data_IF_106807249416
#
_entry.id   IF_106807249416
#
_cell.length_a   1.000
_cell.length_b   1.000
_cell.length_c   1.000
_cell.angle_alpha   90.00
_cell.angle_beta   90.00
_cell.angle_gamma   90.00
#
_symmetry.space_group_name_H-M   'P 1'
#
loop_
_entity.id
_entity.type
_entity.pdbx_description
1 polymer ?
#
# COMPACT_ATOMS: atom_id res chain seq x y z
N UNK A 1 0.70 -2.66 -0.83
CA UNK A 1 1.65 -2.92 -2.26
C UNK A 1 1.17 -3.91 -2.74
N UNK A 2 1.36 -5.13 -2.13
CA UNK A 2 0.72 -6.88 -2.23
C UNK A 2 -0.23 -6.92 -3.01
N UNK A 3 -1.43 -6.37 -2.87
CA UNK A 3 -2.92 -6.40 -3.08
C UNK A 3 -3.65 -6.37 -4.63
N UNK A 4 -2.55 -5.41 -4.90
CA UNK A 4 -2.41 -5.21 -6.26
C UNK A 4 -1.73 -6.57 -7.91
N UNK A 5 -1.07 -7.04 -6.97
CA UNK A 5 -0.58 -8.49 -7.63
C UNK A 5 -1.72 -9.66 -8.50
N UNK A 6 -2.32 -9.73 -8.17
CA UNK A 6 -3.48 -10.91 -8.96
C UNK A 6 -3.88 -9.76 -9.70
N UNK A 7 -4.35 -8.46 -10.02
CA UNK A 7 -4.77 -7.52 -11.03
C UNK A 7 -4.28 -7.41 -11.75
N UNK A 8 -2.41 -7.29 -11.57
CA UNK A 8 -1.29 -7.04 -12.52
C UNK A 8 -1.22 -7.98 -13.26
N UNK A 9 -1.53 -9.39 -12.58
CA UNK A 9 -1.19 -10.95 -13.30
C UNK A 9 -2.13 -10.73 -14.45
N UNK A 10 -3.31 -10.24 -14.11
CA UNK A 10 -4.25 -10.17 -15.28
C UNK A 10 -4.31 -9.45 -16.01
N UNK A 11 -3.76 -8.54 -15.62
CA UNK A 11 -3.40 -7.08 -17.02
C UNK A 11 -2.24 -7.27 -17.72
N UNK A 12 -1.59 -7.97 -17.20
CA UNK A 12 -0.26 -8.40 -18.16
C UNK A 12 -0.79 -9.57 -19.46
N UNK A 13 -1.80 -10.57 -18.43
CA UNK A 13 -2.06 -11.65 -19.45
C UNK A 13 -3.18 -11.12 -20.47
N UNK A 14 -3.82 -10.34 -20.23
CA UNK A 14 -4.83 -9.52 -21.66
C UNK A 14 -3.59 -9.29 -22.67
N UNK A 15 -2.72 -8.94 -22.33
CA UNK A 15 -1.82 -8.49 -23.53
C UNK A 15 -1.41 -9.27 -24.66
N UNK A 16 -1.80 -10.43 -24.41
CA UNK A 16 -1.05 -11.83 -25.09
C UNK A 16 -2.31 -12.05 -26.17
N UNK A 17 -3.39 -11.37 -26.11
CA UNK A 17 -4.51 -11.22 -27.40
C UNK A 17 -4.54 -10.17 -28.57
N UNK A 18 -3.73 -9.19 -27.92
CA UNK A 18 -3.88 -7.73 -29.08
C UNK A 18 -2.66 -7.62 -29.72
N UNK A 19 -3.14 -7.31 -31.22
CA UNK A 19 -2.28 -6.65 -31.92
C UNK A 19 -2.76 -5.46 -32.72
N UNK A 20 -1.56 -4.46 -32.54
CA UNK A 20 -0.29 -4.55 -31.85
C UNK A 20 -0.51 -4.44 -30.57
N UNK A 21 0.46 -5.56 -29.91
CA UNK A 21 0.43 -5.74 -28.32
C UNK A 21 0.41 -4.39 -27.49
N UNK A 22 -0.31 -4.07 -26.98
CA UNK A 22 -0.50 -2.88 -25.46
C UNK A 22 1.25 -3.09 -24.71
N UNK A 23 2.02 -2.33 -25.00
CA UNK A 23 3.57 -2.40 -24.59
C UNK A 23 3.33 -2.34 -22.97
N UNK A 24 3.14 -2.62 -21.69
CA UNK A 24 3.27 -2.31 -20.45
C UNK A 24 4.69 -3.15 -20.22
N UNK A 25 5.66 -2.20 -19.78
CA UNK A 25 6.60 -2.50 -20.09
C UNK A 25 7.27 -2.75 -18.52
N UNK A 26 6.67 -2.00 -17.18
CA UNK A 26 6.79 -2.70 -15.98
C UNK A 26 5.81 -1.76 -15.58
N UNK A 27 5.36 -2.54 -14.04
CA UNK A 27 4.84 -1.89 -13.04
C UNK A 27 5.39 -1.66 -11.53
N UNK A 28 5.01 -0.87 -10.97
CA UNK A 28 5.42 -0.04 -10.02
C UNK A 28 3.74 -0.20 -8.34
N UNK A 29 4.78 -0.46 -7.30
CA UNK A 29 3.63 -0.87 -6.10
C UNK A 29 4.46 -0.37 -5.19
N UNK A 30 3.56 0.67 -4.86
CA UNK A 30 4.26 1.81 -3.26
C UNK A 30 3.50 1.45 -1.96
N UNK A 31 4.50 1.24 -1.12
CA UNK A 31 3.95 1.72 0.39
C UNK A 31 3.37 2.77 0.84
N UNK A 32 2.61 2.99 1.55
CA UNK A 32 2.57 4.45 2.38
C UNK A 32 3.88 4.10 3.59
N UNK A 33 4.12 5.64 3.36
CA UNK A 33 5.47 5.58 4.91
C UNK A 33 4.58 4.97 6.40
N UNK A 34 3.80 4.92 6.69
CA UNK A 34 2.78 3.78 7.27
C UNK A 34 2.54 2.61 7.48
N UNK A 35 2.78 2.19 6.14
CA UNK A 35 1.94 1.13 5.44
C UNK A 35 3.07 -0.33 5.22
N UNK A 36 2.94 -1.54 4.69
CA UNK A 36 4.10 -2.70 4.37
C UNK A 36 4.57 -2.37 5.39
N UNK A 37 5.80 -2.76 4.21
CA UNK A 37 7.39 -2.90 4.71
C UNK A 37 8.14 -1.55 4.77
N UNK A 38 7.32 -0.08 4.17
CA UNK A 38 7.36 1.14 4.83
C UNK A 38 7.48 0.93 6.11
N UNK A 39 6.27 0.76 6.30
CA UNK A 39 6.09 1.10 7.91
C UNK A 39 6.84 0.29 8.67
N UNK A 40 7.86 -0.94 8.83
CA UNK A 40 8.39 -1.00 9.19
C UNK A 40 10.00 -0.57 9.35
N UNK A 41 10.66 0.00 7.93
CA UNK A 41 11.29 1.01 7.76
C UNK A 41 11.49 2.21 8.34
N UNK A 42 10.44 2.91 8.90
CA UNK A 42 9.81 4.20 9.20
C UNK A 42 9.44 4.06 10.64
N UNK A 43 9.52 2.82 11.66
CA UNK A 43 9.35 2.47 12.61
C UNK A 43 9.54 3.39 13.95
N UNK A 44 10.64 4.14 13.40
CA UNK A 44 11.21 4.78 14.81
C UNK A 44 10.66 6.68 14.44
N UNK A 45 10.89 7.03 13.08
CA UNK A 45 10.15 7.92 12.70
C UNK A 45 8.88 8.35 13.02
N UNK A 46 7.93 7.29 12.77
CA UNK A 46 6.84 7.39 12.86
C UNK A 46 6.44 7.31 14.35
N UNK A 47 6.92 6.49 15.06
CA UNK A 47 6.88 6.58 16.73
C UNK A 47 7.18 8.15 17.30
N UNK A 48 8.27 8.63 16.89
CA UNK A 48 8.76 10.14 17.06
C UNK A 48 7.68 11.11 16.41
N UNK A 49 7.12 10.82 15.42
CA UNK A 49 5.86 11.93 15.60
C UNK A 49 4.36 12.06 16.37
N UNK A 50 4.84 13.12 16.73
CA UNK A 50 3.16 13.77 17.24
C UNK A 50 1.80 13.76 16.60
N UNK A 51 1.90 14.10 15.10
CA UNK A 51 0.66 13.91 14.09
C UNK A 51 0.64 13.08 13.20
N UNK A 52 -0.45 12.32 12.95
CA UNK A 52 -0.77 11.35 11.87
C UNK A 52 0.08 11.66 10.36
N UNK A 53 0.36 10.50 9.75
CA UNK A 53 0.98 11.29 8.05
C UNK A 53 -0.62 11.43 7.33
N UNK A 54 -0.81 12.32 6.57
CA UNK A 54 -1.37 12.93 5.81
C UNK A 54 -1.43 12.25 4.20
N UNK A 55 -2.70 12.72 3.22
CA UNK A 55 -2.85 12.46 1.95
C UNK A 55 -1.77 12.85 1.48
N UNK A 56 -1.41 14.67 1.98
CA UNK A 56 -0.30 15.26 1.44
C UNK A 56 0.62 14.54 1.64
N UNK A 57 1.12 14.12 3.01
CA UNK A 57 2.59 13.11 3.00
C UNK A 57 2.77 12.40 2.21
N UNK A 58 2.13 11.50 1.88
CA UNK A 58 1.96 10.40 1.03
C UNK A 58 2.15 11.22 -0.34
N UNK A 59 1.71 12.23 -0.68
CA UNK A 59 1.69 12.67 -2.51
C UNK A 59 3.01 13.25 -2.48
N UNK A 60 3.46 13.83 -1.43
CA UNK A 60 5.28 14.52 -1.24
C UNK A 60 6.01 12.87 -2.05
N UNK A 61 5.92 11.61 -1.04
CA UNK A 61 6.69 10.53 -1.40
C UNK A 61 6.62 9.72 -2.93
N UNK A 62 5.60 9.92 -3.02
CA UNK A 62 5.06 9.60 -4.26
C UNK A 62 5.49 10.68 -5.47
N UNK A 63 6.24 11.90 -5.10
CA UNK A 63 6.52 12.95 -6.10
C UNK A 63 8.05 12.55 -5.79
N UNK A 64 8.45 12.20 -4.51
CA UNK A 64 10.26 12.04 -4.82
C UNK A 64 10.26 10.36 -5.17
N UNK A 65 9.69 9.74 -5.40
CA UNK A 65 9.64 8.50 -6.26
C UNK A 65 9.69 9.18 -8.27
N UNK A 66 8.62 10.27 -8.21
CA UNK A 66 8.24 10.24 -9.60
C UNK A 66 9.66 11.40 -10.23
N UNK A 67 10.33 11.91 -9.34
CA UNK A 67 11.23 12.54 -9.47
C UNK A 67 12.75 11.62 -9.23
N UNK A 68 12.38 10.23 -9.76
CA UNK A 68 13.35 9.71 -9.27
C UNK A 68 14.02 8.76 -10.83
N UNK A 69 15.54 8.55 -10.68
CA UNK A 69 15.73 7.68 -11.96
C UNK A 69 15.65 6.70 -12.02
N UNK A 70 14.42 6.10 -11.93
CA UNK A 70 13.88 4.77 -11.60
C UNK A 70 12.49 4.78 -12.92
N UNK A 71 12.12 6.36 -12.89
CA UNK A 71 10.76 6.44 -13.91
C UNK A 71 11.20 7.82 -14.48
N UNK A 72 12.17 8.25 -14.93
CA UNK A 72 13.53 8.97 -15.79
C UNK A 72 12.37 8.86 -17.08
N UNK A 73 12.22 9.63 -17.95
CA UNK A 73 11.74 9.66 -19.51
C UNK A 73 10.20 8.67 -19.53
N UNK A 74 9.65 8.10 -18.61
CA UNK A 74 8.93 7.21 -18.29
C UNK A 74 7.32 7.54 -18.95
N UNK A 75 6.61 7.26 -19.59
CA UNK A 75 5.18 7.48 -19.95
C UNK A 75 4.06 6.63 -18.72
N UNK A 76 3.34 6.91 -17.95
CA UNK A 76 2.87 6.32 -16.47
C UNK A 76 1.47 6.53 -16.78
N UNK A 77 1.08 5.46 -16.80
CA UNK A 77 -0.92 5.54 -16.08
C UNK A 77 -0.77 5.38 -14.72
N UNK A 78 -1.13 5.76 -14.10
CA UNK A 78 -1.52 6.39 -12.36
C UNK A 78 -2.83 5.29 -12.04
N UNK A 79 -2.68 4.08 -11.35
CA UNK A 79 -3.90 3.76 -10.63
C UNK A 79 -3.68 4.01 -8.97
N UNK A 80 -4.95 4.16 -8.65
CA UNK A 80 -4.99 4.68 -6.92
C UNK A 80 -6.32 3.92 -6.91
N UNK A 81 -6.31 3.53 -5.87
CA UNK A 81 -7.77 3.28 -4.40
C UNK A 81 -7.78 3.96 -3.46
N UNK A 82 -9.27 4.35 -3.31
CA UNK A 82 -9.22 5.17 -2.11
C UNK A 82 -8.45 6.08 -1.74
N UNK A 83 -7.62 6.18 -0.90
CA UNK A 83 -6.68 7.53 -0.09
C UNK A 83 -5.64 7.16 -1.38
N UNK A 84 -4.77 6.25 -1.86
CA UNK A 84 -3.73 6.12 -3.37
C UNK A 84 -4.61 6.83 -4.10
N UNK A 85 -5.75 6.81 -4.51
CA UNK A 85 -6.42 7.55 -5.49
C UNK A 85 -6.43 9.43 -5.40
N UNK A 86 -6.69 9.80 -3.85
CA UNK A 86 -6.60 10.61 -3.84
C UNK A 86 -5.32 11.48 -3.67
N UNK A 87 -4.14 10.48 -3.55
CA UNK A 87 -2.71 11.01 -3.25
C UNK A 87 -2.20 11.20 -4.54
N UNK A 88 -2.41 10.42 -5.22
CA UNK A 88 -2.27 10.43 -7.27
C UNK A 88 -2.90 11.13 -7.36
N UNK A 89 -4.12 12.13 -7.41
CA UNK A 89 -4.81 13.34 -8.35
C UNK A 89 -3.47 14.47 -7.44
N UNK A 90 -3.14 14.00 -6.25
CA UNK A 90 -2.95 15.04 -5.12
C UNK A 90 -1.52 15.54 -5.73
N UNK A 91 -0.41 14.60 -6.14
CA UNK A 91 0.71 14.68 -7.08
C UNK A 91 0.72 15.26 -8.24
N UNK A 92 -0.42 15.71 -8.91
CA UNK A 92 -0.48 17.05 -9.77
C UNK A 92 -0.24 18.43 -9.50
N UNK A 93 -0.69 18.68 -8.34
CA UNK A 93 -0.58 19.69 -7.37
C UNK A 93 0.97 20.42 -7.39
N UNK A 94 1.27 18.90 -6.75
CA UNK A 94 2.79 19.62 -6.53
C UNK A 94 3.58 19.05 -7.57
N UNK A 95 3.38 18.94 -8.81
CA UNK A 95 4.32 19.27 -9.65
C UNK A 95 3.81 20.12 -11.02
N UNK A 96 4.70 20.33 -11.74
CA UNK A 96 4.52 21.56 -12.68
C UNK A 96 3.66 20.92 -13.99
N UNK A 97 2.70 21.80 -14.40
CA UNK A 97 1.86 20.87 -15.44
C UNK A 97 2.77 20.47 -16.56
N UNK A 98 3.62 21.02 -16.95
CA UNK A 98 4.42 20.83 -18.34
C UNK A 98 5.45 18.89 -17.97
N UNK A 99 5.27 19.02 -16.60
CA UNK A 99 5.99 17.87 -16.12
C UNK A 99 5.67 16.23 -15.96
N UNK A 100 4.46 16.52 -15.62
CA UNK A 100 3.18 15.61 -15.74
C UNK A 100 3.12 13.98 -16.28
N UNK A 101 4.24 13.13 -15.56
CA UNK A 101 4.44 11.69 -16.46
C UNK A 101 3.12 11.45 -16.66
N UNK A 102 2.06 11.13 -16.15
CA UNK A 102 1.17 10.74 -16.19
C UNK A 102 0.44 10.88 -17.39
N UNK A 103 0.27 9.51 -18.25
CA UNK A 103 -0.23 9.60 -19.45
C UNK A 103 -1.97 9.46 -19.33
N UNK A 104 -2.53 8.56 -17.88
CA UNK A 104 -3.41 8.85 -17.91
C UNK A 104 -3.50 8.51 -16.02
N UNK A 105 -4.77 8.42 -15.43
CA UNK A 105 -4.41 8.24 -13.92
C UNK A 105 -6.38 7.50 -14.18
N UNK A 106 -6.08 6.15 -13.21
CA UNK A 106 -7.63 5.73 -12.75
C UNK A 106 -7.84 5.72 -11.35
N UNK A 107 -8.77 5.95 -11.16
CA UNK A 107 -9.52 6.07 -9.83
C UNK A 107 -10.76 5.30 -9.75
N UNK A 108 -9.93 4.11 -8.56
CA UNK A 108 -10.96 3.48 -7.85
C UNK A 108 -11.32 4.01 -6.72
N UNK A 109 -13.01 3.65 -6.45
CA UNK A 109 -13.31 4.40 -4.99
C UNK A 109 -12.76 5.51 -4.52
N UNK A 110 -12.31 6.74 -5.16
CA UNK A 110 -12.08 8.21 -4.91
C UNK A 110 -13.08 8.50 -3.85
N UNK A 111 -12.38 9.22 -2.91
CA UNK A 111 -13.01 9.75 -1.69
C UNK A 111 -13.48 10.90 -1.84
N UNK A 112 -13.99 11.57 -2.92
CA UNK A 112 -14.00 12.87 -3.54
C UNK A 112 -15.79 13.75 -2.87
N UNK A 113 -15.08 14.78 -2.68
CA UNK A 113 -16.47 15.52 -2.13
C UNK A 113 -16.18 17.02 -2.37
N UNK A 114 -17.10 17.68 -3.23
CA UNK A 114 -16.69 19.10 -3.39
C UNK A 114 -16.75 19.62 -2.07
N UNK A 115 -15.93 20.85 -2.15
CA UNK A 115 -15.80 21.60 -0.67
C UNK A 115 -16.84 22.14 -0.15
N UNK A 116 -17.64 22.71 -1.27
CA UNK A 116 -19.02 23.63 -0.59
C UNK A 116 -20.04 22.45 0.24
N UNK A 117 -19.75 21.62 -0.35
CA UNK A 117 -21.31 20.30 -0.32
C UNK A 117 -20.54 19.58 1.00
N UNK A 118 -18.81 19.53 1.31
CA UNK A 118 -18.67 19.00 2.50
C UNK A 118 -18.70 20.17 3.70
N UNK A 119 -18.56 21.21 3.37
CA UNK A 119 -19.01 22.46 4.19
C UNK A 119 -20.32 22.60 4.72
N UNK A 120 -21.49 22.49 3.99
CA UNK A 120 -22.71 22.26 3.84
C UNK A 120 -22.90 21.45 5.32
N UNK A 121 -22.92 20.20 4.99
CA UNK A 121 -22.97 18.80 5.68
C UNK A 121 -22.02 18.37 6.55
N UNK A 122 -20.75 19.54 6.91
CA UNK A 122 -19.67 19.22 7.45
C UNK A 122 -19.90 18.49 9.13
N UNK A 123 -20.91 18.59 10.23
CA UNK A 123 -21.21 17.93 10.92
C UNK A 123 -21.26 15.88 10.43
N UNK A 124 -21.83 15.66 9.89
CA UNK A 124 -22.30 14.41 9.58
C UNK A 124 -20.90 13.38 8.71
N UNK A 125 -20.45 14.92 7.63
CA UNK A 125 -19.00 14.15 7.20
C UNK A 125 -17.61 14.00 8.32
N UNK A 126 -17.72 14.78 8.96
CA UNK A 126 -17.18 14.44 10.12
C UNK A 126 -17.19 13.34 11.38
N UNK A 127 -18.12 13.51 11.65
CA UNK A 127 -19.01 11.61 12.24
C UNK A 127 -18.64 10.63 10.99
N UNK A 128 -18.92 10.48 9.90
CA UNK A 128 -18.65 9.48 8.56
C UNK A 128 -16.92 9.25 8.81
N UNK A 129 -15.91 10.11 8.41
CA UNK A 129 -14.73 9.93 8.75
C UNK A 129 -14.21 9.63 10.45
N UNK A 130 -14.91 10.24 11.55
CA UNK A 130 -14.76 9.79 12.81
C UNK A 130 -15.04 7.92 13.05
N UNK A 131 -15.97 7.66 11.96
CA UNK A 131 -16.44 6.64 12.17
C UNK A 131 -15.60 5.66 11.30
N UNK A 132 -14.99 5.81 9.71
CA UNK A 132 -14.18 5.03 9.49
C UNK A 132 -12.75 5.36 9.86
N UNK A 133 -12.14 6.17 10.67
CA UNK A 133 -10.84 6.10 11.90
C UNK A 133 -11.48 4.96 12.99
N UNK A 134 -12.68 5.09 13.72
CA UNK A 134 -12.40 4.22 14.69
C UNK A 134 -12.71 2.77 13.76
N UNK A 135 -13.04 2.83 13.09
CA UNK A 135 -13.13 1.26 12.20
C UNK A 135 -11.95 0.56 11.72
N UNK A 136 -10.76 1.66 11.61
CA UNK A 136 -9.53 1.45 11.13
C UNK A 136 -8.92 1.25 12.17
N UNK A 137 -8.67 1.85 13.11
CA UNK A 137 -7.85 1.69 14.81
C UNK A 137 -8.05 0.84 15.77
N UNK A 138 -9.33 0.36 15.62
CA UNK A 138 -10.58 -0.37 16.72
C UNK A 138 -9.71 -2.31 15.59
N UNK A 139 -9.69 -1.85 14.46
CA UNK A 139 -9.02 -3.67 14.10
C UNK A 139 -7.99 -4.46 14.47
N UNK A 140 -8.19 -5.62 15.10
CA UNK A 140 -7.52 -6.39 15.54
C UNK A 140 -6.14 -6.67 14.47
N UNK A 141 -4.83 -6.16 14.85
CA UNK A 141 -3.59 -6.39 14.71
C UNK A 141 -2.55 -7.23 14.77
N UNK A 142 -2.93 -8.39 15.73
CA UNK A 142 -2.33 -9.20 16.25
C UNK A 142 -2.70 -10.55 16.59
N UNK A 143 -1.84 -11.73 15.50
CA UNK A 143 -2.34 -12.88 16.16
C UNK A 143 -1.49 -13.89 16.56
N UNK A 144 -1.66 -15.18 16.84
CA UNK A 144 -0.49 -16.25 17.37
C UNK A 144 -0.03 -17.07 16.00
N UNK A 145 -0.68 -17.22 15.18
CA UNK A 145 -0.36 -17.49 13.73
C UNK A 145 -0.80 -16.69 12.33
N UNK A 146 0.10 -16.92 11.29
CA UNK A 146 -0.79 -16.58 10.03
C UNK A 146 -2.24 -17.11 9.44
N UNK A 147 -2.02 -18.76 9.84
CA UNK A 147 -3.75 -19.35 9.26
C UNK A 147 -4.25 -18.49 10.29
N UNK A 148 -4.26 -18.26 11.90
CA UNK A 148 -5.61 -17.75 12.64
C UNK A 148 -5.21 -16.31 12.05
N UNK A 149 -4.83 -15.65 11.81
CA UNK A 149 -4.52 -14.52 11.01
C UNK A 149 -5.98 -14.35 10.15
N UNK A 150 -5.50 -15.38 8.89
CA UNK A 150 -6.28 -15.42 7.84
C UNK A 150 -7.73 -16.38 7.85
N UNK A 151 -7.68 -17.08 8.66
CA UNK A 151 -9.37 -17.42 9.55
C UNK A 151 -10.33 -16.20 9.71
N UNK A 152 -9.42 -15.75 10.70
CA UNK A 152 -9.86 -13.98 11.38
C UNK A 152 -10.61 -13.40 10.50
N UNK A 153 -9.86 -13.31 9.07
CA UNK A 153 -10.40 -12.28 8.09
C UNK A 153 -11.09 -12.69 7.12
N UNK A 154 -11.05 -14.37 7.16
CA UNK A 154 -12.01 -14.46 5.90
C UNK A 154 -13.84 -15.14 6.44
N UNK A 155 -13.54 -15.19 7.70
CA UNK A 155 -15.04 -14.57 8.74
C UNK A 155 -15.59 -13.42 8.42
N UNK A 156 -14.62 -12.12 8.54
CA UNK A 156 -14.92 -10.46 8.32
C UNK A 156 -14.94 -9.84 7.43
N UNK A 157 -16.23 -8.93 7.17
CA UNK A 157 -16.17 -7.71 6.33
C UNK A 157 -15.03 -6.93 7.07
N UNK A 158 -14.74 -6.14 5.90
CA UNK A 158 -14.67 -6.16 4.42
C UNK A 158 -13.99 -7.91 3.70
N UNK A 159 -13.10 -7.93 4.16
CA UNK A 159 -12.16 -9.41 4.06
C UNK A 159 -12.60 -10.83 3.60
N UNK A 160 -13.94 -10.69 4.18
CA UNK A 160 -15.00 -11.71 3.28
C UNK A 160 -15.34 -11.77 2.15
N UNK A 161 -15.44 -10.85 1.51
CA UNK A 161 -15.50 -10.28 -0.10
C UNK A 161 -14.85 -10.03 -0.85
N UNK A 162 -13.27 -10.55 -0.48
CA UNK A 162 -12.41 -10.58 -1.33
C UNK A 162 -12.01 -11.77 -2.30
N UNK A 163 -11.50 -11.27 -3.19
CA UNK A 163 -11.08 -12.46 -4.13
C UNK A 163 -9.92 -12.99 -3.10
N UNK A 164 -10.28 -14.42 -3.36
CA UNK A 164 -9.38 -15.52 -2.63
C UNK A 164 -7.96 -15.78 -2.45
N UNK A 165 -7.39 -14.80 -3.94
CA UNK A 165 -6.22 -15.02 -4.14
C UNK A 165 -5.50 -13.66 -3.57
N UNK A 166 -6.12 -12.47 -3.52
CA UNK A 166 -6.33 -11.08 -3.09
C UNK A 166 -5.76 -11.38 -1.43
N UNK A 167 -6.83 -12.17 -0.83
CA UNK A 167 -6.68 -12.86 0.64
C UNK A 167 -5.72 -13.38 0.82
N UNK A 168 -5.39 -14.59 0.22
CA UNK A 168 -4.34 -14.96 0.34
C UNK A 168 -3.12 -13.86 0.59
N UNK A 169 -2.89 -13.65 -0.12
CA UNK A 169 -1.27 -12.68 -0.57
C UNK A 169 -1.42 -11.60 1.23
N UNK A 170 -2.62 -10.83 1.47
CA UNK A 170 -2.66 -10.53 2.29
C UNK A 170 -2.26 -11.06 3.73
N UNK A 171 -2.91 -12.13 3.91
CA UNK A 171 -2.61 -13.39 5.09
C UNK A 171 -0.86 -13.21 5.30
N UNK A 172 -0.53 -14.07 3.75
CA UNK A 172 0.62 -14.32 3.81
C UNK A 172 2.11 -13.42 3.85
N UNK A 173 1.86 -11.83 3.30
CA UNK A 173 2.63 -11.52 3.20
C UNK A 173 2.94 -9.46 3.68
N UNK A 174 1.17 -9.55 4.04
CA UNK A 174 1.23 -8.72 4.82
C UNK A 174 1.23 -8.44 6.41
N UNK A 175 1.45 -9.42 6.74
CA UNK A 175 1.51 -9.77 7.89
C UNK A 175 3.02 -9.74 8.72
N UNK A 176 3.57 -9.26 9.43
CA UNK A 176 4.84 -9.54 9.59
C UNK A 176 5.32 -9.97 11.32
N UNK A 177 5.87 -11.11 11.52
CA UNK A 177 6.58 -11.44 12.91
C UNK A 177 7.41 -10.74 13.68
N UNK A 178 6.13 -10.26 15.41
CA UNK A 178 6.86 -9.83 15.79
C UNK A 178 7.47 -10.84 17.45
N UNK A 179 8.88 -10.97 17.36
CA UNK A 179 8.74 -11.62 18.83
C UNK A 179 8.97 -10.43 19.41
N UNK A 180 7.95 -10.04 20.63
CA UNK A 180 7.80 -9.56 21.93
C UNK A 180 8.61 -9.90 23.04
N UNK A 181 10.00 -9.46 23.39
CA UNK A 181 10.75 -10.07 24.90
C UNK A 181 9.87 -9.47 25.67
N UNK A 182 8.88 -10.47 26.14
CA UNK A 182 8.22 -10.24 27.32
C UNK A 182 7.72 -12.31 27.53
N UNK A 183 7.90 -12.78 27.73
CA UNK A 183 7.88 -14.78 27.90
C UNK A 183 7.81 -15.48 26.12
N UNK A 184 8.41 -16.78 25.93
CA UNK A 184 8.73 -17.16 24.62
C UNK A 184 7.57 -17.14 23.42
N UNK A 185 6.84 -15.91 23.84
CA UNK A 185 5.75 -15.98 22.80
C UNK A 185 5.47 -15.10 21.96
N UNK A 186 5.75 -15.66 20.25
CA UNK A 186 5.81 -15.12 19.35
C UNK A 186 4.83 -14.67 18.58
N UNK A 187 4.59 -13.53 18.06
CA UNK A 187 3.02 -12.84 17.67
C UNK A 187 3.66 -12.25 16.06
N UNK A 188 2.25 -12.77 15.53
CA UNK A 188 1.95 -12.00 14.32
C UNK A 188 1.59 -10.12 14.00
N UNK A 189 1.83 -9.76 13.51
CA UNK A 189 1.41 -8.38 13.70
C UNK A 189 1.21 -7.40 11.86
N UNK A 190 -0.04 -7.21 11.89
CA UNK A 190 -0.52 -6.23 10.49
C UNK A 190 0.60 -4.93 10.31
N UNK A 191 1.16 -5.30 9.38
CA UNK A 191 2.02 -3.72 8.71
C UNK A 191 1.09 -2.72 9.22
N UNK A 192 0.05 -2.37 9.48
CA UNK A 192 -0.48 -1.00 9.22
C UNK A 192 -0.75 -0.14 10.41
N UNK A 193 -0.17 -1.13 11.67
CA UNK A 193 -0.62 -0.35 12.86
C UNK A 193 0.85 -0.03 13.50
N UNK A 194 1.08 1.93 13.30
CA UNK A 194 2.44 2.37 14.37
C UNK A 194 1.54 3.28 15.11
N UNK A 195 -0.13 2.98 15.60
CA UNK A 195 -0.58 4.27 16.21
C UNK A 195 -0.81 3.52 17.61
N UNK A 196 -0.47 2.27 18.25
CA UNK A 196 -0.79 1.93 19.26
C UNK A 196 0.00 1.66 20.42
N UNK A 197 1.21 1.84 20.38
CA UNK A 197 2.42 1.63 21.55
C UNK A 197 3.41 2.93 21.41
N UNK A 198 2.72 3.99 22.40
CA UNK A 198 4.21 5.26 22.70
C UNK A 198 4.33 4.25 23.84
N UNK A 199 5.91 3.98 23.77
CA UNK A 199 7.18 4.21 24.95
C UNK A 199 7.95 5.12 24.56
N UNK A 200 8.43 6.28 25.41
CA UNK A 200 8.96 7.02 25.32
C UNK A 200 10.96 6.30 25.19
N UNK A 201 11.63 6.72 24.35
CA UNK A 201 12.67 7.02 24.36
C UNK A 201 13.63 7.60 23.47
N UNK A 202 14.57 8.69 23.64
CA UNK A 202 14.58 9.70 22.61
C UNK A 202 15.66 9.20 21.60
N UNK A 203 15.28 10.59 20.67
CA UNK A 203 16.11 10.98 19.61
C UNK A 203 17.11 10.03 18.75
N UNK A 204 17.09 9.85 17.69
CA UNK A 204 18.26 9.65 16.47
C UNK A 204 17.20 10.38 14.77
N UNK A 205 18.00 11.30 14.80
CA UNK A 205 17.72 11.72 12.88
C UNK A 205 18.13 10.77 11.70
N UNK A 206 16.75 10.58 11.49
CA UNK A 206 16.72 9.75 10.32
C UNK A 206 15.58 9.76 9.16
N UNK A 207 15.76 10.09 7.66
CA UNK A 207 14.94 10.87 6.81
C UNK A 207 13.51 9.73 6.47
N UNK A 208 12.77 9.92 6.13
CA UNK A 208 11.31 9.80 5.60
C UNK A 208 11.37 8.75 4.45
N UNK A 209 11.16 7.03 4.65
CA UNK A 209 11.71 6.28 3.33
C UNK A 209 10.47 5.78 2.68
N UNK A 210 10.10 5.65 1.51
CA UNK A 210 9.41 4.85 1.09
C UNK A 210 9.96 3.62 0.20
N UNK A 211 9.19 2.30 0.19
CA UNK A 211 9.48 1.47 -0.44
C UNK A 211 8.52 1.20 -1.64
N UNK A 212 9.29 0.86 -2.79
CA UNK A 212 8.70 0.42 -4.11
C UNK A 212 8.78 -0.96 -4.43
N UNK A 213 8.16 -1.71 -4.96
CA UNK A 213 8.16 -2.77 -5.49
C UNK A 213 8.30 -2.52 -7.37
N UNK A 214 9.40 -3.37 -8.52
CA UNK A 214 9.23 -3.61 -9.48
C UNK A 214 8.90 -4.58 -9.89
N UNK A 215 7.86 -4.24 -10.66
CA UNK A 215 6.82 -5.78 -11.21
C UNK A 215 7.11 -5.65 -12.19
N UNK A 216 7.98 -7.13 -12.78
CA UNK A 216 8.34 -7.44 -14.74
C UNK A 216 7.46 -8.35 -14.75
N UNK A 217 7.00 -8.40 -16.27
CA UNK A 217 6.52 -9.84 -16.81
C UNK A 217 6.92 -10.37 -17.13
N UNK A 218 8.38 -11.02 -16.87
CA UNK A 218 9.10 -12.09 -16.84
C UNK A 218 9.00 -12.79 -15.55
N UNK A 219 7.90 -13.52 -14.72
CA UNK A 219 7.88 -14.62 -14.13
C UNK A 219 8.14 -15.92 -14.53
N UNK A 220 9.59 -15.82 -15.11
CA UNK A 220 10.25 -17.16 -15.90
C UNK A 220 10.21 -18.12 -14.70
N UNK A 221 9.17 -19.55 -14.73
CA UNK A 221 8.63 -21.00 -14.53
C UNK A 221 10.19 -21.06 -13.41
N UNK A 222 10.09 -21.74 -11.98
CA UNK A 222 10.91 -22.29 -11.79
C UNK A 222 10.42 -23.56 -11.57
N UNK A 223 10.29 -24.37 -12.26
CA UNK A 223 10.44 -25.81 -12.01
C UNK A 223 11.20 -26.80 -13.48
N UNK A 224 12.50 -26.80 -13.41
CA UNK A 224 13.10 -27.84 -13.55
C UNK A 224 14.78 -28.49 -12.82
N UNK A 225 14.48 -29.62 -11.93
CA UNK A 225 15.46 -30.15 -11.81
C UNK A 225 16.09 -30.62 -12.50
N UNK A 226 17.72 -30.42 -12.37
CA UNK A 226 18.73 -30.64 -13.05
C UNK A 226 19.03 -32.08 -12.18
N UNK A 227 18.61 -33.16 -12.57
CA UNK A 227 19.27 -34.64 -12.92
C UNK A 227 20.64 -34.64 -13.36
N UNK A 228 21.62 -34.41 -12.27
CA UNK A 228 22.65 -34.86 -12.80
C UNK A 228 23.05 -36.64 -13.30
N UNK A 229 23.20 -36.72 -14.87
CA UNK A 229 23.92 -38.14 -15.22
C UNK A 229 25.18 -37.79 -15.84
N UNK A 230 25.99 -38.50 -15.19
CA UNK A 230 27.33 -39.17 -15.58
C UNK A 230 28.66 -38.42 -14.43
#
# INVERSE_FOLDING_TARGET
KELWEPTLETLFSLRNGRDPPTNVREAWALDWQSHGDSAVLNTSALKARREGLTIADWAHAIVAFLRSPHIAGQRLVAIGHSAGATALMYTTKLLPPEHLPYAGIILVEAPLIDRDVFEKNRKRQQMTIKAVQKAATSRRDVWSSKEQALEWLRSRRPWSTWDARVLALYGVRSLYILNISCGHDTFIHRSTACARRQVPRPALCQRNATRWRRLTTTATLKTRTRQRSR
#
